data_IF_937399320213
#
_entry.id   IF_937399320213
#
_cell.length_a   1.000
_cell.length_b   1.000
_cell.length_c   1.000
_cell.angle_alpha   90.00
_cell.angle_beta   90.00
_cell.angle_gamma   90.00
#
_symmetry.space_group_name_H-M   'P 1'
#
loop_
_entity.id
_entity.type
_entity.pdbx_description
1 polymer ?
#
# COMPACT_ATOMS: atom_id res chain seq x y z
N UNK A 1 17.33 10.00 -11.81
CA UNK A 1 16.01 9.73 -11.33
C UNK A 1 15.96 8.28 -11.35
N UNK A 2 15.39 7.81 -10.44
CA UNK A 2 15.54 6.03 -10.60
C UNK A 2 13.91 5.85 -11.14
N UNK A 3 13.81 5.05 -12.21
CA UNK A 3 12.84 4.82 -13.29
C UNK A 3 12.47 3.67 -12.71
N UNK A 4 11.60 3.40 -10.94
CA UNK A 4 11.64 2.27 -10.45
C UNK A 4 10.36 1.58 -11.18
N UNK A 5 9.45 2.69 -11.52
CA UNK A 5 7.46 2.04 -12.10
C UNK A 5 8.14 1.58 -13.62
N UNK A 6 9.05 2.44 -14.51
CA UNK A 6 9.00 1.99 -16.02
C UNK A 6 9.07 0.38 -16.63
N UNK A 7 9.11 -0.54 -14.98
CA UNK A 7 9.55 -1.90 -15.09
C UNK A 7 8.74 -2.27 -14.73
N UNK A 8 7.16 -2.13 -14.30
CA UNK A 8 5.84 -2.68 -14.66
C UNK A 8 4.72 -1.62 -14.88
N UNK A 9 5.17 -0.79 -15.61
CA UNK A 9 4.19 0.26 -15.91
C UNK A 9 3.93 -0.29 -17.93
N UNK A 10 2.82 -0.43 -18.43
CA UNK A 10 2.76 -0.83 -19.84
C UNK A 10 1.94 -0.03 -20.04
N UNK A 11 2.10 1.09 -21.22
CA UNK A 11 1.69 1.73 -22.20
C UNK A 11 0.43 1.38 -22.92
N UNK A 12 -0.50 2.66 -22.26
CA UNK A 12 -1.54 2.41 -23.01
C UNK A 12 -2.07 2.91 -24.03
N UNK A 13 -2.34 2.30 -25.60
CA UNK A 13 -2.53 2.76 -26.48
C UNK A 13 -3.57 4.05 -27.07
N UNK A 14 -2.66 5.07 -28.08
CA UNK A 14 -3.60 5.98 -28.60
C UNK A 14 -5.24 5.56 -29.01
N UNK A 15 -5.13 4.71 -29.25
CA UNK A 15 -6.99 4.40 -30.06
C UNK A 15 -7.72 4.15 -28.61
N UNK A 16 -7.11 3.87 -27.84
CA UNK A 16 -8.02 3.98 -26.33
C UNK A 16 -7.84 5.42 -25.27
N UNK A 17 -7.02 6.43 -25.73
CA UNK A 17 -6.74 7.42 -24.96
C UNK A 17 -7.09 8.13 -25.83
N UNK A 18 -7.83 8.54 -27.32
CA UNK A 18 -8.09 9.29 -28.53
C UNK A 18 -6.87 10.39 -28.77
N UNK A 19 -5.91 10.03 -28.40
CA UNK A 19 -4.61 10.91 -29.31
C UNK A 19 -3.54 10.03 -29.09
N UNK A 20 -2.21 10.96 -28.29
CA UNK A 20 -1.03 9.97 -28.10
C UNK A 20 -1.05 8.77 -27.42
N UNK A 21 -0.43 7.63 -27.55
CA UNK A 21 -0.09 6.88 -26.00
C UNK A 21 0.01 7.25 -24.84
N UNK A 22 -0.37 6.54 -23.83
CA UNK A 22 -0.35 7.21 -22.27
C UNK A 22 0.98 6.23 -21.72
N UNK A 23 2.04 6.79 -21.37
CA UNK A 23 3.23 5.78 -21.23
C UNK A 23 3.70 6.13 -19.92
N UNK A 24 3.24 6.97 -19.31
CA UNK A 24 3.66 7.43 -17.96
C UNK A 24 2.21 8.10 -17.25
N UNK A 25 2.36 7.49 -16.02
CA UNK A 25 1.39 8.51 -15.02
C UNK A 25 1.53 9.92 -14.94
N UNK A 26 0.08 10.76 -14.95
CA UNK A 26 0.04 11.85 -15.13
C UNK A 26 -0.69 12.51 -13.51
N UNK A 27 0.05 11.79 -12.62
CA UNK A 27 -0.36 12.22 -11.42
C UNK A 27 1.05 13.01 -10.52
N UNK A 28 2.04 12.35 -10.85
CA UNK A 28 3.40 12.74 -10.17
C UNK A 28 3.29 14.55 -10.79
N UNK A 29 4.14 15.08 -9.31
CA UNK A 29 4.13 16.69 -9.59
C UNK A 29 5.62 17.14 -9.20
N UNK A 30 6.43 17.60 -10.28
CA UNK A 30 7.91 17.50 -9.52
C UNK A 30 7.09 19.36 -9.29
N UNK A 31 8.89 19.44 -8.10
CA UNK A 31 8.69 20.92 -7.64
C UNK A 31 7.82 21.08 -6.30
N UNK A 32 6.91 20.27 -6.17
CA UNK A 32 6.03 20.38 -4.92
C UNK A 32 6.86 20.82 -3.69
N UNK A 33 6.66 21.78 -2.84
CA UNK A 33 6.75 22.49 -1.97
C UNK A 33 6.26 22.53 -0.79
N UNK A 34 6.67 22.70 0.46
CA UNK A 34 5.58 22.80 1.55
C UNK A 34 4.64 23.85 1.64
N UNK A 35 5.07 24.85 1.10
CA UNK A 35 4.77 25.92 1.08
C UNK A 35 3.75 26.13 -0.13
N UNK A 36 4.06 25.86 -1.38
CA UNK A 36 2.66 25.60 -2.24
C UNK A 36 1.39 24.29 -1.79
N UNK A 37 1.76 23.36 -0.80
CA UNK A 37 0.76 22.45 -0.04
C UNK A 37 0.06 23.41 0.60
N UNK A 38 0.57 24.12 1.22
CA UNK A 38 -0.15 24.78 2.32
C UNK A 38 -0.74 26.17 1.95
N UNK A 39 -1.25 26.30 0.50
CA UNK A 39 -2.08 27.01 0.15
C UNK A 39 -3.44 26.50 -0.45
N UNK A 40 -3.32 25.05 -0.47
CA UNK A 40 -4.22 24.68 -0.91
C UNK A 40 -5.59 24.70 -0.12
N UNK A 41 -7.25 24.42 -0.05
CA UNK A 41 -8.21 24.45 0.22
C UNK A 41 -8.42 22.90 1.31
N UNK A 42 -9.14 22.83 2.06
CA UNK A 42 -9.83 21.94 2.79
C UNK A 42 -10.41 21.66 1.68
N UNK A 43 -10.81 20.21 1.41
CA UNK A 43 -12.10 19.88 0.65
C UNK A 43 -13.04 19.25 1.58
N UNK A 44 -12.66 18.67 2.80
CA UNK A 44 -13.89 18.19 3.27
C UNK A 44 -14.85 18.82 4.41
N UNK A 45 -13.62 19.97 5.47
CA UNK A 45 -14.29 20.79 6.38
C UNK A 45 -13.52 22.49 6.02
N UNK A 46 -14.50 23.27 5.37
CA UNK A 46 -13.71 24.77 4.91
C UNK A 46 -12.92 25.51 5.94
N UNK A 47 -13.77 25.12 7.19
CA UNK A 47 -12.96 25.44 8.25
C UNK A 47 -12.38 25.04 9.45
N UNK A 48 -11.18 25.14 9.37
CA UNK A 48 -9.93 24.26 10.54
C UNK A 48 -9.77 22.30 9.72
N UNK A 49 -10.27 22.50 8.58
CA UNK A 49 -10.36 21.01 7.94
C UNK A 49 -8.74 21.08 7.46
N UNK A 50 -7.68 19.66 7.41
CA UNK A 50 -6.91 19.88 7.29
C UNK A 50 -6.35 18.67 5.91
N UNK A 51 -7.01 17.88 5.30
CA UNK A 51 -7.22 17.40 4.40
C UNK A 51 -7.52 18.03 2.65
N UNK A 52 -6.25 17.62 1.92
CA UNK A 52 -6.43 18.90 0.99
C UNK A 52 -6.12 17.60 -0.22
N UNK A 53 -6.19 18.32 -1.65
CA UNK A 53 -5.99 17.47 -2.67
C UNK A 53 -4.12 16.98 -2.73
N UNK A 54 -3.65 17.62 -2.01
CA UNK A 54 -2.13 17.79 -1.92
C UNK A 54 -1.82 16.73 -0.73
N UNK A 55 -2.44 16.13 0.19
CA UNK A 55 -2.02 15.17 0.93
C UNK A 55 -3.44 14.08 0.72
N UNK A 56 -4.14 13.79 -0.05
CA UNK A 56 -5.16 13.15 -0.72
C UNK A 56 -4.64 12.17 -1.60
N UNK A 57 -5.20 11.20 -2.28
CA UNK A 57 -5.19 10.31 -3.04
C UNK A 57 -6.25 11.14 -4.06
N UNK A 58 -5.94 11.36 -5.69
CA UNK A 58 -6.51 11.77 -6.56
C UNK A 58 -7.51 10.31 -7.18
N UNK A 59 -8.52 10.89 -7.34
CA UNK A 59 -9.40 9.99 -8.31
C UNK A 59 -8.55 9.31 -9.60
N UNK A 60 -8.65 8.24 -9.78
CA UNK A 60 -8.03 8.00 -10.67
C UNK A 60 -8.40 6.57 -11.85
N UNK A 61 -8.37 6.54 -12.49
CA UNK A 61 -8.42 5.45 -13.50
C UNK A 61 -7.41 4.50 -13.65
N UNK A 62 -7.56 3.21 -13.89
CA UNK A 62 -5.90 2.45 -14.05
C UNK A 62 -6.44 0.87 -14.01
N UNK A 63 -5.52 0.18 -14.47
CA UNK A 63 -5.39 -1.24 -14.40
C UNK A 63 -4.05 -2.00 -13.80
N UNK A 64 -4.51 -3.11 -13.53
CA UNK A 64 -3.06 -3.76 -12.89
C UNK A 64 -3.51 -5.23 -13.42
N UNK A 65 -2.76 -5.83 -13.73
CA UNK A 65 -2.66 -7.42 -14.01
C UNK A 65 -1.55 -8.60 -13.50
N UNK A 66 -2.20 -9.91 -12.67
CA UNK A 66 -1.07 -10.68 -12.30
C UNK A 66 -1.39 -12.00 -13.09
N UNK A 67 -0.64 -13.07 -13.43
CA UNK A 67 -0.64 -14.34 -13.44
C UNK A 67 -0.44 -14.63 -12.38
N UNK A 68 -1.44 -15.64 -11.44
CA UNK A 68 -1.42 -15.92 -10.39
C UNK A 68 -1.40 -18.46 -10.67
N UNK A 69 -0.85 -18.61 -10.12
CA UNK A 69 -0.66 -20.18 -10.09
C UNK A 69 -0.01 -20.82 -8.44
N UNK A 70 -0.12 -21.97 -8.86
CA UNK A 70 0.65 -22.64 -7.44
C UNK A 70 1.77 -22.54 -7.81
N UNK A 71 2.61 -22.77 -7.02
CA UNK A 71 4.71 -22.57 -6.57
C UNK A 71 4.91 -23.85 -7.59
N UNK A 72 3.84 -25.17 -7.32
CA UNK A 72 4.52 -26.47 -8.51
C UNK A 72 3.78 -26.45 -9.80
N UNK A 73 3.12 -25.87 -10.08
CA UNK A 73 2.78 -25.28 -11.40
C UNK A 73 3.97 -24.58 -12.05
N UNK A 74 4.26 -23.28 -11.29
CA UNK A 74 5.41 -22.38 -11.76
C UNK A 74 6.58 -22.99 -12.27
N UNK A 75 6.73 -24.27 -11.28
CA UNK A 75 8.31 -24.82 -11.37
C UNK A 75 7.95 -25.70 -12.87
N UNK A 76 6.85 -26.88 -12.58
CA UNK A 76 6.51 -27.43 -13.80
C UNK A 76 6.42 -26.95 -15.42
N UNK A 77 6.12 -25.37 -15.18
CA UNK A 77 6.27 -24.61 -16.69
C UNK A 77 7.29 -24.04 -16.34
N UNK A 78 8.42 -24.05 -15.80
CA UNK A 78 9.64 -23.02 -15.87
C UNK A 78 9.55 -21.99 -15.32
N UNK A 79 8.76 -21.14 -14.92
CA UNK A 79 8.41 -20.00 -14.98
C UNK A 79 9.08 -19.50 -13.48
N UNK A 80 9.83 -18.58 -13.78
CA UNK A 80 10.49 -18.04 -12.25
C UNK A 80 9.10 -17.03 -11.99
N UNK A 81 8.40 -17.06 -10.31
CA UNK A 81 8.07 -16.27 -9.92
C UNK A 81 8.48 -14.64 -9.54
N UNK A 82 7.85 -13.85 -9.92
CA UNK A 82 7.77 -12.70 -9.10
C UNK A 82 8.29 -12.42 -7.51
N UNK A 83 7.19 -13.45 -7.11
CA UNK A 83 6.94 -13.83 -5.26
C UNK A 83 5.96 -14.47 -5.02
N UNK A 84 5.98 -14.73 -3.79
CA UNK A 84 4.74 -15.62 -3.34
C UNK A 84 3.93 -14.69 -2.52
N UNK A 85 2.32 -15.16 -2.43
CA UNK A 85 1.25 -14.74 -1.31
C UNK A 85 1.54 -15.60 -0.30
N UNK A 86 1.85 -15.35 0.68
CA UNK A 86 2.03 -16.37 1.76
C UNK A 86 0.74 -16.82 2.79
N UNK A 87 0.26 -15.34 3.38
CA UNK A 87 -0.81 -15.22 3.82
C UNK A 87 -1.50 -13.94 3.33
N UNK A 88 -3.22 -13.77 4.05
CA UNK A 88 -3.52 -12.49 3.77
C UNK A 88 -4.78 -12.43 5.02
N UNK A 89 -5.18 -11.22 5.65
CA UNK A 89 -5.75 -11.17 6.33
C UNK A 89 -7.02 -9.72 6.11
N UNK A 90 -8.12 -10.33 6.18
CA UNK A 90 -9.02 -8.78 6.25
C UNK A 90 -10.04 -8.79 7.27
N UNK A 91 -9.68 -7.18 8.29
CA UNK A 91 -10.57 -7.19 9.32
C UNK A 91 -11.64 -6.13 9.16
N UNK A 92 -12.35 -6.42 9.79
CA UNK A 92 -13.29 -4.62 9.89
C UNK A 92 -13.20 -4.39 10.84
N UNK A 93 -13.65 -2.68 10.98
CA UNK A 93 -13.54 -1.87 11.78
C UNK A 93 -14.68 -0.73 11.71
N UNK A 94 -15.03 0.03 12.92
CA UNK A 94 -15.56 0.99 12.81
C UNK A 94 -15.63 1.85 11.60
N UNK A 95 -16.37 2.28 10.88
CA UNK A 95 -16.75 2.89 9.54
C UNK A 95 -16.54 4.39 9.46
N UNK A 96 -16.48 4.96 10.58
CA UNK A 96 -15.87 6.44 10.92
C UNK A 96 -14.79 6.12 10.97
N UNK A 97 -13.95 5.81 11.47
CA UNK A 97 -12.48 5.14 11.18
C UNK A 97 -11.89 4.20 10.44
N UNK A 98 -12.34 3.72 9.23
CA UNK A 98 -11.99 2.65 8.26
C UNK A 98 -10.48 3.05 7.90
N UNK A 99 -9.58 4.55 7.90
CA UNK A 99 -8.54 4.49 7.96
C UNK A 99 -7.43 4.25 8.73
N UNK A 100 -8.37 3.45 10.13
CA UNK A 100 -7.16 2.57 10.69
C UNK A 100 -7.61 1.12 10.28
N UNK A 101 -8.29 0.97 9.18
CA UNK A 101 -8.47 -0.54 8.58
C UNK A 101 -6.87 -1.44 8.19
N UNK A 102 -6.15 -0.98 7.91
CA UNK A 102 -4.73 -2.03 7.98
C UNK A 102 -4.08 -2.18 9.23
N UNK A 103 -4.24 -1.42 10.85
CA UNK A 103 -3.99 -1.45 11.68
C UNK A 103 -4.46 -2.67 11.92
N UNK A 104 -5.65 -3.12 11.96
CA UNK A 104 -6.84 -4.48 12.13
C UNK A 104 -6.19 -5.54 11.37
N UNK A 105 -6.17 -5.62 10.03
CA UNK A 105 -5.88 -6.25 9.56
C UNK A 105 -4.23 -7.17 9.59
N UNK A 106 -3.36 -5.96 9.71
CA UNK A 106 -1.77 -6.21 9.88
C UNK A 106 -2.19 -6.96 11.50
N UNK A 107 -2.71 -6.79 12.56
CA UNK A 107 -2.57 -7.27 13.77
C UNK A 107 -3.32 -8.74 13.37
N UNK A 108 -4.61 -8.63 12.73
CA UNK A 108 -5.07 -10.20 12.47
C UNK A 108 -3.76 -11.30 11.54
N UNK A 109 -3.19 -10.32 11.02
CA UNK A 109 -2.42 -11.60 9.73
C UNK A 109 -1.17 -11.42 10.70
N UNK A 110 -0.56 -11.20 11.66
CA UNK A 110 0.45 -11.07 12.40
C UNK A 110 0.18 -12.51 13.26
N UNK A 111 -1.26 -12.20 14.01
CA UNK A 111 -1.65 -13.35 15.17
C UNK A 111 -1.88 -14.57 14.29
N UNK A 112 -1.93 -14.42 12.87
CA UNK A 112 -2.88 -15.86 12.41
C UNK A 112 -1.81 -16.56 11.97
N UNK A 113 -0.55 -16.01 11.39
CA UNK A 113 1.00 -16.23 11.39
C UNK A 113 1.96 -16.41 12.25
N UNK A 114 1.96 -16.08 13.71
CA UNK A 114 2.36 -15.93 14.40
C UNK A 114 3.93 -15.11 14.36
N UNK A 115 3.72 -14.42 13.46
CA UNK A 115 5.16 -13.53 12.57
C UNK A 115 4.99 -11.89 13.80
N UNK A 116 6.19 -11.18 13.70
CA UNK A 116 6.40 -10.03 14.10
C UNK A 116 6.21 -9.15 13.29
N UNK A 117 6.24 -7.94 13.74
CA UNK A 117 6.45 -6.68 12.55
C UNK A 117 7.95 -6.44 12.05
N UNK A 118 8.43 -6.89 13.24
CA UNK A 118 10.12 -6.75 12.99
C UNK A 118 10.47 -8.06 11.73
N UNK A 119 10.09 -8.96 11.35
CA UNK A 119 9.95 -10.00 10.60
C UNK A 119 10.12 -9.23 9.17
N UNK A 120 9.78 -8.43 8.89
CA UNK A 120 9.34 -7.76 7.49
C UNK A 120 10.26 -6.56 7.07
N UNK A 121 10.94 -7.08 6.23
CA UNK A 121 11.77 -6.26 5.23
C UNK A 121 11.21 -4.62 5.01
N UNK A 122 9.94 -4.70 4.46
CA UNK A 122 9.25 -3.67 3.59
C UNK A 122 7.76 -3.55 3.69
N UNK A 123 7.06 -2.59 3.76
CA UNK A 123 5.98 -2.17 3.68
C UNK A 123 5.39 -1.16 3.01
N UNK A 124 4.00 -1.41 1.89
CA UNK A 124 3.09 -0.59 1.46
C UNK A 124 1.68 -0.84 2.02
N UNK A 125 1.66 0.56 2.69
CA UNK A 125 0.28 0.75 3.23
C UNK A 125 -0.26 1.70 2.20
N UNK A 126 -1.21 1.48 1.58
CA UNK A 126 -2.27 2.46 0.31
C UNK A 126 -2.12 3.48 1.18
N UNK A 127 -1.97 5.20 0.49
CA UNK A 127 -2.05 6.02 0.95
C UNK A 127 -3.57 6.83 0.30
N UNK A 128 -4.53 6.28 0.96
CA UNK A 128 -5.76 7.19 0.97
C UNK A 128 -5.85 8.63 1.64
N UNK A 129 -4.73 8.62 2.21
CA UNK A 129 -4.84 10.24 3.37
C UNK A 129 -3.63 10.23 3.59
N UNK A 130 -2.39 10.95 3.80
CA UNK A 130 -1.64 11.13 4.49
C UNK A 130 -1.65 11.15 5.83
N UNK A 131 -2.52 11.81 6.50
CA UNK A 131 -3.13 11.74 8.00
C UNK A 131 -3.78 10.63 8.26
N UNK A 132 -4.31 9.16 7.16
CA UNK A 132 -4.62 8.02 7.53
C UNK A 132 -3.58 6.95 7.98
N UNK A 133 -2.57 7.51 6.93
CA UNK A 133 -1.00 6.85 7.15
C UNK A 133 -0.40 6.78 8.45
N UNK A 134 -0.42 8.40 8.56
CA UNK A 134 0.34 8.47 9.81
C UNK A 134 -0.65 7.86 11.15
N UNK A 135 -1.81 8.12 11.05
CA UNK A 135 -1.99 7.17 12.20
C UNK A 135 -2.57 6.13 12.34
N UNK A 136 -2.09 5.54 11.00
CA UNK A 136 -1.41 3.61 11.56
C UNK A 136 -0.23 3.51 11.70
N UNK A 137 0.19 4.21 11.44
CA UNK A 137 2.03 4.24 12.40
C UNK A 137 1.91 4.48 13.51
N UNK A 138 1.09 5.81 13.99
CA UNK A 138 0.60 5.81 15.49
C UNK A 138 -0.13 4.51 16.39
N UNK A 139 -0.67 3.99 15.65
CA UNK A 139 -1.84 2.84 16.21
C UNK A 139 -1.40 2.02 16.37
N UNK A 140 0.38 1.54 15.47
CA UNK A 140 0.52 0.52 15.42
C UNK A 140 1.75 0.38 16.45
N UNK A 141 2.37 1.67 17.06
CA UNK A 141 2.95 1.50 17.83
C UNK A 141 2.38 2.11 19.62
N UNK A 142 1.20 1.76 19.86
CA UNK A 142 0.32 2.15 20.58
C UNK A 142 -0.43 1.26 21.81
N UNK A 143 0.29 0.79 22.94
CA UNK A 143 -0.21 -0.11 23.27
C UNK A 143 -1.10 -0.30 24.09
N UNK A 144 -2.14 1.49 24.40
CA UNK A 144 -3.50 2.19 24.26
C UNK A 144 -4.17 1.60 23.57
N UNK A 145 -4.10 1.83 22.30
CA UNK A 145 -4.47 1.17 20.98
C UNK A 145 -4.77 -0.17 21.38
N UNK A 146 -3.57 -0.62 20.94
CA UNK A 146 -3.46 -2.55 21.49
C UNK A 146 -4.85 -2.97 22.09
N UNK A 147 -4.48 -2.22 23.28
CA UNK A 147 -5.71 -2.49 24.59
C UNK A 147 -6.73 -2.29 24.44
N UNK A 148 -7.05 -1.07 23.45
CA UNK A 148 -8.74 -0.81 23.69
C UNK A 148 -9.06 -1.52 22.41
N UNK A 149 -8.43 -1.38 21.21
CA UNK A 149 -8.82 -1.58 20.05
C UNK A 149 -8.85 -2.78 19.76
N UNK A 150 -7.79 -3.62 19.71
CA UNK A 150 -7.06 -5.08 19.14
C UNK A 150 -7.05 -6.24 20.24
N UNK A 151 -8.03 -5.98 21.67
CA UNK A 151 -7.33 -7.07 22.72
C UNK A 151 -6.09 -7.32 22.68
N UNK A 152 -5.08 -6.56 22.70
CA UNK A 152 -3.58 -7.40 22.96
C UNK A 152 -3.35 -6.27 24.10
N UNK A 153 -2.41 -7.10 24.85
CA UNK A 153 -1.69 -6.18 25.74
C UNK A 153 -0.40 -5.65 25.57
N UNK A 154 -0.24 -5.38 24.96
CA UNK A 154 0.95 -4.53 24.03
C UNK A 154 1.15 -4.32 22.40
N UNK A 155 1.84 -2.85 22.02
CA UNK A 155 1.62 -2.35 20.77
C UNK A 155 1.92 -3.15 19.53
N UNK A 156 1.84 -3.70 18.84
CA UNK A 156 2.45 -4.25 17.03
C UNK A 156 3.25 -4.04 16.71
N UNK A 157 3.80 -2.75 17.10
CA UNK A 157 5.57 -2.56 16.88
C UNK A 157 5.35 -1.53 16.30
N UNK A 158 6.70 -0.50 16.19
CA UNK A 158 7.22 0.54 15.36
C UNK A 158 7.46 0.22 14.03
N UNK A 159 6.84 0.66 13.10
CA UNK A 159 7.40 0.98 11.61
C UNK A 159 8.28 1.82 11.19
N UNK A 160 9.24 1.16 10.93
CA UNK A 160 9.73 2.63 10.67
C UNK A 160 9.86 3.39 9.19
N UNK A 161 9.46 4.46 8.93
CA UNK A 161 9.00 5.26 7.95
C UNK A 161 10.18 4.59 6.61
N UNK A 162 11.26 4.45 6.78
CA UNK A 162 11.97 4.20 5.64
C UNK A 162 11.81 3.19 5.06
N UNK A 163 10.94 1.87 5.54
CA UNK A 163 10.90 0.94 5.13
C UNK A 163 9.07 1.20 4.43
N UNK A 164 8.80 1.93 4.61
CA UNK A 164 7.63 2.12 4.00
C UNK A 164 7.01 3.05 2.63
N UNK A 165 6.28 2.19 1.97
CA UNK A 165 6.07 3.08 0.69
C UNK A 165 7.72 3.43 0.18
N UNK A 166 8.55 2.90 -0.39
CA UNK A 166 10.04 3.14 -0.50
C UNK A 166 9.95 3.63 -2.23
N UNK A 167 9.02 3.65 -2.88
CA UNK A 167 8.98 4.22 -3.58
C UNK A 167 7.89 5.17 -3.98
N UNK A 168 7.31 5.59 -3.49
CA UNK A 168 6.26 6.65 -3.38
C UNK A 168 5.06 5.98 -3.21
N UNK A 169 3.68 6.80 -3.07
CA UNK A 169 2.42 5.91 -3.29
C UNK A 169 1.21 6.96 -3.99
N UNK A 170 -0.15 6.13 -3.79
CA UNK A 170 -0.94 7.14 -4.04
C UNK A 170 -1.42 8.20 -4.34
N UNK A 171 -0.96 8.83 -3.22
CA UNK A 171 -0.84 10.96 -2.91
C UNK A 171 -0.24 10.88 -4.63
N UNK A 172 0.66 10.26 -4.96
CA UNK A 172 1.26 10.91 -5.85
C UNK A 172 0.60 9.91 -7.53
N UNK A 173 0.57 8.93 -7.27
CA UNK A 173 0.40 8.12 -8.41
C UNK A 173 -1.29 8.11 -8.66
N UNK A 174 -1.86 8.16 -7.45
CA UNK A 174 -3.47 7.53 -7.81
C UNK A 174 -3.70 6.48 -7.22
N UNK A 175 -5.30 6.34 -6.66
CA UNK A 175 -5.90 5.29 -6.69
C UNK A 175 -6.84 4.75 -7.09
N UNK A 176 -6.84 3.95 -8.09
CA UNK A 176 -8.15 3.27 -8.87
C UNK A 176 -8.62 1.94 -7.70
N UNK A 177 -9.74 2.50 -7.21
CA UNK A 177 -9.96 1.52 -5.88
C UNK A 177 -9.83 0.28 -6.63
N UNK A 178 -10.12 -0.29 -7.59
CA UNK A 178 -10.30 -1.76 -7.64
C UNK A 178 -8.68 -2.69 -8.21
N UNK A 179 -7.85 -1.31 -8.42
CA UNK A 179 -6.50 -1.98 -9.31
C UNK A 179 -5.53 -1.57 -7.78
N UNK A 180 -5.71 -0.95 -7.08
CA UNK A 180 -4.64 -0.56 -5.97
C UNK A 180 -3.90 -1.96 -5.61
N UNK A 181 -4.79 -2.93 -4.93
CA UNK A 181 -4.62 -4.23 -3.99
C UNK A 181 -3.33 -4.87 -5.05
N UNK A 182 -3.62 -5.04 -6.04
CA UNK A 182 -2.76 -5.76 -6.92
C UNK A 182 -1.47 -5.13 -6.98
N UNK A 183 -1.74 -3.71 -7.39
CA UNK A 183 -0.48 -3.02 -7.57
C UNK A 183 0.45 -3.12 -5.95
N UNK A 184 -0.09 -2.44 -5.26
CA UNK A 184 1.06 -2.37 -4.23
C UNK A 184 1.32 -3.86 -3.98
N UNK A 185 1.05 -4.91 -4.42
CA UNK A 185 2.28 -6.68 -3.71
C UNK A 185 2.65 -6.34 -5.14
N UNK A 186 2.52 -6.04 -6.54
CA UNK A 186 3.35 -5.96 -7.68
C UNK A 186 4.68 -4.98 -7.27
N UNK A 187 4.25 -3.76 -7.07
CA UNK A 187 5.37 -2.85 -6.23
C UNK A 187 6.32 -3.55 -5.07
N UNK A 188 5.45 -3.54 -3.90
CA UNK A 188 6.29 -4.18 -3.00
C UNK A 188 7.45 -5.27 -3.33
N UNK A 189 6.68 -6.19 -4.00
CA UNK A 189 7.62 -7.45 -4.47
C UNK A 189 8.61 -7.46 -5.32
N UNK A 190 8.51 -6.21 -6.04
CA UNK A 190 9.86 -5.81 -7.29
C UNK A 190 10.52 -5.13 -6.39
N UNK A 191 10.12 -3.83 -5.17
CA UNK A 191 10.75 -3.41 -4.40
C UNK A 191 12.31 -4.16 -3.47
N UNK A 192 11.18 -5.40 -3.10
CA UNK A 192 12.04 -6.23 -2.04
C UNK A 192 13.24 -7.06 -3.09
N UNK A 193 12.83 -7.54 -4.30
CA UNK A 193 13.86 -7.97 -5.22
C UNK A 193 15.17 -7.27 -5.87
N UNK A 194 14.62 -5.90 -5.80
CA UNK A 194 15.43 -4.81 -6.33
C UNK A 194 16.90 -4.68 -5.10
N UNK A 195 16.18 -4.67 -4.17
CA UNK A 195 16.61 -4.18 -2.70
C UNK A 195 17.51 -5.56 -2.04
N UNK A 196 17.40 -6.99 -2.75
CA UNK A 196 17.50 -8.36 -2.35
C UNK A 196 16.77 -8.49 -0.94
N UNK A 197 15.84 -8.03 -0.75
CA UNK A 197 15.17 -8.44 0.63
C UNK A 197 14.16 -9.37 0.28
N UNK A 198 13.71 -9.92 1.22
CA UNK A 198 13.13 -11.03 1.53
C UNK A 198 11.36 -10.73 1.64
N UNK A 199 10.59 -9.74 2.77
CA UNK A 199 9.49 -10.26 3.14
C UNK A 199 8.79 -8.98 3.22
N UNK A 200 7.46 -8.69 2.77
CA UNK A 200 6.33 -7.29 3.11
C UNK A 200 5.55 -7.88 3.16
N UNK A 201 4.78 -6.55 3.43
CA UNK A 201 3.20 -6.61 3.89
C UNK A 201 2.85 -5.44 3.11
N UNK A 202 1.72 -5.90 2.21
CA UNK A 202 0.88 -4.67 1.32
C UNK A 202 -0.63 -4.44 2.67
N UNK A 203 -0.87 -3.57 2.33
CA UNK A 203 -2.42 -3.25 3.19
C UNK A 203 -2.86 -1.92 2.96
N UNK A 204 -3.97 -2.12 3.35
CA UNK A 204 -5.00 -1.14 2.35
C UNK A 204 -6.69 -0.91 3.54
N UNK A 205 -6.79 0.62 3.54
CA UNK A 205 -8.14 0.74 3.93
C UNK A 205 -8.96 0.93 3.25
N UNK A 206 -10.60 -0.04 3.29
CA UNK A 206 -11.57 -0.16 2.53
C UNK A 206 -12.82 0.93 3.16
N UNK A 207 -13.51 0.98 1.99
CA UNK A 207 -14.90 1.74 2.60
C UNK A 207 -15.71 1.09 3.21
N UNK A 208 -16.53 1.80 4.15
CA UNK A 208 -16.99 0.97 4.76
C UNK A 208 -16.63 0.44 6.04
N UNK A 209 -15.38 0.55 6.51
CA UNK A 209 -14.91 0.12 7.57
C UNK A 209 -14.33 -1.20 7.62
N UNK A 210 -13.35 -1.34 6.64
CA UNK A 210 -12.46 -2.85 6.49
C UNK A 210 -11.19 -2.55 6.05
N UNK A 211 -10.10 -3.47 6.22
CA UNK A 211 -8.99 -3.50 5.88
C UNK A 211 -8.42 -5.09 5.52
N UNK A 212 -7.55 -4.56 4.70
CA UNK A 212 -6.96 -5.75 4.09
C UNK A 212 -5.62 -5.66 4.19
N UNK A 213 -4.46 -6.78 4.18
CA UNK A 213 -3.08 -7.25 4.80
C UNK A 213 -3.08 -8.37 4.23
N UNK A 214 -1.92 -8.21 3.39
CA UNK A 214 -1.29 -9.49 2.52
C UNK A 214 0.19 -9.53 2.91
N UNK A 215 1.21 -10.53 3.56
CA UNK A 215 2.36 -11.16 3.30
C UNK A 215 2.87 -11.54 2.22
N UNK A 216 3.84 -10.72 1.83
CA UNK A 216 4.44 -11.54 0.41
C UNK A 216 5.89 -11.90 0.76
N UNK A 217 6.79 -12.44 -0.02
CA UNK A 217 7.93 -12.81 0.13
C UNK A 217 8.18 -13.58 -1.48
N UNK A 218 9.61 -13.01 -1.85
CA UNK A 218 10.56 -13.10 -2.81
C UNK A 218 10.92 -14.34 -3.16
N UNK A 219 10.70 -15.30 -2.16
CA UNK A 219 11.98 -16.78 -1.99
C UNK A 219 10.85 -17.43 -1.51
N UNK A 220 10.59 -18.73 -1.32
CA UNK A 220 10.04 -19.84 -0.77
C UNK A 220 11.11 -20.34 0.09
N UNK A 221 10.93 -20.82 1.70
CA UNK A 221 11.73 -21.26 2.56
C UNK A 221 11.92 -22.67 2.03
N UNK A 222 12.83 -23.31 1.91
CA UNK A 222 13.32 -24.61 1.18
C UNK A 222 12.76 -25.56 2.38
#
# INVERSE_FOLDING_TARGET
ERCFYGGETVPVPGTLTGGAPLEKDTGPRPGQTLESLAKLKPVFEREGGTVTVGNSCPITDGAASAVLMTASHARALGVRPLGYVRAYALAGCQPGRMGLGPVFAIHKLLSKTHMQLSDFDLFEINEAFAAQVLSCLKALNSDSFAKHELNSDHAIGELNPEKLNVNGGAIALGHPVGTTGARLIITLLRALREKGLRRGIASLCVGGGQGAAAWVETELEG
#
